data_IF_293801641802
#
_entry.id   IF_293801641802
#
_cell.length_a   1.000
_cell.length_b   1.000
_cell.length_c   1.000
_cell.angle_alpha   90.00
_cell.angle_beta   90.00
_cell.angle_gamma   90.00
#
_symmetry.space_group_name_H-M   'P 1'
#
loop_
_entity.id
_entity.type
_entity.pdbx_description
1 polymer ?
#
# COMPACT_ATOMS: atom_id res chain seq x y z
N UNK A 1 -1.94 -11.60 25.00
CA UNK A 1 -1.07 -10.87 24.10
C UNK A 1 -1.48 -11.45 22.68
N UNK A 2 -2.17 -10.70 21.57
CA UNK A 2 -2.28 -11.47 20.32
C UNK A 2 -0.63 -10.36 19.90
N UNK A 3 0.06 -12.09 19.43
CA UNK A 3 1.27 -11.76 18.34
C UNK A 3 0.47 -11.10 17.12
N UNK A 4 1.99 -9.84 17.17
CA UNK A 4 1.51 -9.16 16.10
C UNK A 4 1.91 -9.55 14.68
N UNK A 5 1.26 -9.03 13.42
CA UNK A 5 1.18 -10.04 11.84
C UNK A 5 2.72 -9.53 11.62
N UNK A 6 3.72 -8.82 12.00
CA UNK A 6 5.29 -8.81 11.58
C UNK A 6 6.11 -9.65 12.31
N UNK A 7 5.35 -9.62 13.95
CA UNK A 7 6.33 -11.15 14.69
C UNK A 7 5.61 -12.23 14.37
N UNK A 8 4.93 -12.86 13.65
CA UNK A 8 4.59 -13.74 12.97
C UNK A 8 5.18 -14.08 12.31
N UNK A 9 5.36 -12.94 11.00
CA UNK A 9 6.32 -12.94 10.12
C UNK A 9 7.68 -13.44 10.07
N UNK A 10 8.34 -12.94 11.16
CA UNK A 10 9.78 -13.32 11.75
C UNK A 10 10.00 -14.01 12.10
N UNK A 11 8.69 -14.79 13.00
CA UNK A 11 8.78 -16.12 13.67
C UNK A 11 8.87 -17.16 12.25
N UNK A 12 7.96 -16.85 11.56
CA UNK A 12 7.97 -17.91 10.60
C UNK A 12 9.41 -17.85 9.16
N UNK A 13 10.10 -16.51 9.68
CA UNK A 13 11.38 -16.49 8.84
C UNK A 13 11.51 -15.91 7.01
N UNK A 14 10.01 -15.15 6.85
CA UNK A 14 9.38 -15.06 5.39
C UNK A 14 10.16 -13.08 5.86
N UNK A 15 10.18 -13.05 4.55
CA UNK A 15 10.45 -11.74 4.03
C UNK A 15 8.73 -11.48 3.79
N UNK A 16 9.01 -9.78 3.58
CA UNK A 16 7.55 -9.48 2.91
C UNK A 16 7.19 -9.29 1.73
N UNK A 17 8.40 -9.91 0.51
CA UNK A 17 8.23 -10.29 -0.92
C UNK A 17 7.64 -11.75 -1.05
N UNK A 18 8.59 -12.79 -0.20
CA UNK A 18 7.76 -13.93 0.05
C UNK A 18 6.66 -14.15 0.39
N UNK A 19 6.37 -13.26 1.65
CA UNK A 19 4.51 -13.61 2.24
C UNK A 19 3.90 -13.29 1.36
N UNK A 20 3.87 -12.31 0.26
CA UNK A 20 2.92 -11.82 -0.89
C UNK A 20 3.33 -12.55 -1.56
N UNK A 21 4.40 -12.86 -2.52
CA UNK A 21 4.04 -14.37 -3.19
C UNK A 21 3.07 -15.52 -2.88
N UNK A 22 3.15 -15.99 -2.00
CA UNK A 22 2.60 -17.26 -0.96
C UNK A 22 1.24 -16.92 -0.64
N UNK A 23 0.75 -15.08 -0.20
CA UNK A 23 -0.88 -15.36 -0.65
C UNK A 23 -0.99 -15.08 -1.95
N UNK A 24 -0.41 -14.69 -2.85
CA UNK A 24 -0.97 -14.71 -3.89
C UNK A 24 -1.13 -13.44 -5.04
N UNK A 25 -0.86 -12.19 -4.23
CA UNK A 25 -1.60 -10.61 -4.52
C UNK A 25 -0.03 -9.55 -4.70
N UNK A 26 -0.92 -8.20 -5.48
CA UNK A 26 0.47 -7.52 -5.60
C UNK A 26 0.99 -7.56 -4.35
N UNK A 27 2.32 -7.25 -4.46
CA UNK A 27 3.01 -7.10 -2.64
C UNK A 27 2.96 -6.01 -2.40
N UNK A 28 2.75 -4.42 -2.54
CA UNK A 28 2.45 -3.11 -1.90
C UNK A 28 1.01 -3.64 -0.98
N UNK A 29 -0.05 -3.94 -1.85
CA UNK A 29 -1.28 -4.29 -1.29
C UNK A 29 -1.35 -5.57 -0.75
N UNK A 30 -0.49 -6.73 -0.43
CA UNK A 30 -0.33 -7.79 0.20
C UNK A 30 -0.01 -6.95 1.59
N UNK A 31 1.05 -6.44 1.49
CA UNK A 31 1.84 -5.84 3.00
C UNK A 31 0.87 -4.89 3.59
N UNK A 32 0.39 -3.73 2.89
CA UNK A 32 -0.64 -3.21 3.18
C UNK A 32 -2.01 -3.40 3.66
N UNK A 33 -2.38 -4.82 3.41
CA UNK A 33 -4.01 -5.85 3.82
C UNK A 33 -2.89 -6.66 5.39
N UNK A 34 -2.29 -7.24 5.08
CA UNK A 34 -1.46 -7.86 6.30
C UNK A 34 -1.11 -6.62 7.56
N UNK A 35 -0.74 -5.76 7.21
CA UNK A 35 -1.07 -4.10 8.14
C UNK A 35 -2.01 -3.58 8.49
N UNK A 36 -3.11 -3.87 8.21
CA UNK A 36 -4.16 -3.75 8.66
C UNK A 36 -5.00 -2.73 7.49
N UNK A 37 -4.26 -2.03 6.56
CA UNK A 37 -5.12 -1.13 5.83
C UNK A 37 -6.37 -1.22 4.49
N UNK A 38 -5.81 -2.84 4.50
CA UNK A 38 -7.35 -3.74 3.05
C UNK A 38 -7.04 -4.99 3.67
N UNK A 39 -8.96 -5.59 3.60
CA UNK A 39 -9.12 -6.88 3.73
C UNK A 39 -8.52 -7.50 2.45
N UNK A 40 -7.70 -8.90 2.79
CA UNK A 40 -8.02 -10.15 1.98
C UNK A 40 -9.09 -10.90 1.49
N UNK A 41 -9.15 -11.09 0.08
CA UNK A 41 -10.58 -12.19 -0.37
C UNK A 41 -10.27 -12.99 0.46
N UNK A 42 -11.49 -13.97 0.83
CA UNK A 42 -10.96 -14.95 1.80
C UNK A 42 -10.24 -16.11 1.76
N UNK A 43 -9.52 -16.72 0.19
CA UNK A 43 -9.01 -17.54 -0.30
C UNK A 43 -7.26 -16.70 -0.02
N UNK A 44 -6.75 -15.84 -0.17
CA UNK A 44 -5.69 -14.92 0.45
C UNK A 44 -5.00 -14.93 1.67
N UNK A 45 -6.63 -14.85 2.62
CA UNK A 45 -6.53 -14.81 4.04
C UNK A 45 -6.26 -15.86 4.42
N UNK A 46 -6.54 -16.78 4.01
CA UNK A 46 -6.31 -18.20 4.00
C UNK A 46 -4.53 -19.06 3.85
N UNK A 47 -4.54 -18.42 3.10
CA UNK A 47 -2.66 -18.72 2.79
C UNK A 47 -2.22 -17.65 3.72
N UNK A 48 -2.16 -16.69 3.69
CA UNK A 48 -1.49 -16.06 4.89
C UNK A 48 -1.63 -16.41 6.48
N UNK A 49 -2.75 -16.95 6.62
CA UNK A 49 -2.79 -17.69 7.83
C UNK A 49 -1.96 -18.42 8.11
N UNK A 50 -2.16 -20.20 7.00
CA UNK A 50 -1.37 -20.95 7.06
C UNK A 50 0.60 -20.20 6.60
N UNK A 51 0.59 -19.56 6.33
CA UNK A 51 2.00 -18.73 5.98
C UNK A 51 2.99 -18.50 7.31
N UNK A 52 1.69 -17.74 8.08
CA UNK A 52 2.26 -17.37 9.35
C UNK A 52 1.96 -18.18 10.41
N UNK A 53 0.93 -19.07 10.52
CA UNK A 53 0.67 -19.70 11.79
C UNK A 53 -0.23 -19.34 12.33
N UNK A 54 -1.33 -18.32 11.67
CA UNK A 54 -2.51 -17.55 12.39
C UNK A 54 -3.44 -18.93 12.97
N UNK A 55 -3.66 -18.91 14.36
CA UNK A 55 -5.27 -19.03 14.64
C UNK A 55 -6.09 -18.77 13.75
N UNK A 56 -7.59 -19.42 13.45
CA UNK A 56 -8.73 -19.33 12.60
C UNK A 56 -9.43 -17.89 12.91
N UNK A 57 -9.36 -17.77 14.22
CA UNK A 57 -9.81 -16.17 14.63
C UNK A 57 -9.05 -15.06 13.54
N UNK A 58 -8.04 -15.17 14.42
CA UNK A 58 -6.52 -14.04 13.87
C UNK A 58 -6.99 -14.39 11.45
N UNK A 59 -6.86 -14.78 11.25
CA UNK A 59 -7.36 -15.48 9.61
C UNK A 59 -8.66 -15.07 9.45
N UNK A 60 -9.17 -15.25 10.29
CA UNK A 60 -10.60 -14.39 10.07
C UNK A 60 -10.43 -12.61 10.02
N UNK A 61 -9.81 -12.43 11.05
CA UNK A 61 -9.80 -10.82 11.06
C UNK A 61 -9.06 -9.96 10.20
N UNK A 62 -8.49 -11.05 8.86
CA UNK A 62 -7.82 -10.47 7.95
C UNK A 62 -8.88 -10.39 6.77
N UNK A 63 -9.75 -10.39 6.38
CA UNK A 63 -10.92 -10.29 5.51
C UNK A 63 -11.98 -9.12 6.25
N UNK A 64 -11.68 -8.78 7.07
CA UNK A 64 -12.90 -7.40 7.37
C UNK A 64 -12.42 -6.04 6.63
N UNK A 65 -13.01 -5.49 6.79
CA UNK A 65 -12.81 -4.10 6.31
C UNK A 65 -12.32 -3.56 7.70
N UNK A 66 -11.20 -2.74 7.55
CA UNK A 66 -10.71 -2.19 8.16
C UNK A 66 -11.55 -0.54 9.19
N UNK A 67 -12.09 -0.69 10.19
CA UNK A 67 -12.43 0.72 10.49
C UNK A 67 -12.26 1.85 10.12
N UNK A 68 -11.06 2.12 9.67
CA UNK A 68 -10.44 3.17 9.53
C UNK A 68 -8.70 2.57 8.45
N UNK A 69 -8.61 3.11 7.56
CA UNK A 69 -7.32 3.24 6.65
C UNK A 69 -6.19 3.50 6.78
N UNK A 70 -6.52 5.05 7.55
CA UNK A 70 -5.37 5.98 8.21
C UNK A 70 -6.12 6.80 9.29
N UNK A 71 -4.94 6.75 9.90
CA UNK A 71 -5.24 7.25 11.65
C UNK A 71 -6.16 8.57 10.99
N UNK A 72 -6.87 9.22 12.48
CA UNK A 72 -7.78 10.13 13.01
C UNK A 72 -7.21 11.23 12.28
N UNK A 73 -6.10 11.56 12.40
CA UNK A 73 -4.82 12.76 12.14
C UNK A 73 -4.29 12.51 10.86
N UNK A 74 -4.21 12.75 10.12
CA UNK A 74 -3.36 13.11 8.89
C UNK A 74 -2.21 14.28 9.11
N UNK A 75 -1.41 13.66 10.20
CA UNK A 75 -0.34 14.29 10.58
C UNK A 75 0.88 13.69 9.75
N UNK A 76 1.54 15.75 9.61
CA UNK A 76 3.18 14.83 8.91
C UNK A 76 3.78 13.88 9.56
N UNK A 77 4.02 12.99 8.77
CA UNK A 77 5.26 11.84 10.15
C UNK A 77 6.11 12.53 10.09
N UNK A 78 7.04 11.84 11.26
CA UNK A 78 8.39 12.55 11.99
C UNK A 78 9.15 11.15 11.60
N UNK A 79 8.62 10.03 10.82
CA UNK A 79 9.31 9.19 10.14
C UNK A 79 10.25 9.21 8.97
N UNK A 80 11.53 9.48 8.95
CA UNK A 80 12.03 10.30 7.56
C UNK A 80 11.77 9.21 6.26
N UNK A 81 11.47 8.05 6.53
CA UNK A 81 11.48 7.22 5.25
C UNK A 81 9.61 7.77 4.53
N UNK A 82 8.86 7.77 5.66
CA UNK A 82 7.50 8.74 5.48
C UNK A 82 7.66 10.51 5.06
N UNK A 83 8.35 10.74 5.77
CA UNK A 83 8.29 12.26 5.18
C UNK A 83 8.74 12.56 3.67
N UNK A 84 9.37 12.01 3.35
CA UNK A 84 10.04 12.13 1.74
C UNK A 84 9.21 11.98 1.27
N UNK A 85 7.99 10.92 1.51
CA UNK A 85 7.37 11.14 0.44
C UNK A 85 6.20 12.56 0.70
N UNK A 86 5.66 13.11 1.41
CA UNK A 86 5.27 14.12 1.72
C UNK A 86 5.99 15.26 1.03
N UNK A 87 7.35 15.68 1.52
CA UNK A 87 8.41 16.03 1.10
C UNK A 87 8.37 16.96 -0.79
N UNK A 88 8.35 15.50 -1.41
CA UNK A 88 8.32 15.45 -2.62
C UNK A 88 7.41 15.37 -3.18
N UNK A 89 6.04 14.98 -2.21
CA UNK A 89 4.50 16.00 -3.38
C UNK A 89 4.60 17.50 -2.83
N UNK A 90 5.26 18.10 -1.81
CA UNK A 90 5.15 19.49 -1.23
C UNK A 90 5.62 19.88 -2.85
N UNK A 91 6.90 19.81 -3.01
CA UNK A 91 7.99 19.83 -4.52
C UNK A 91 7.43 19.79 -5.88
N UNK A 92 6.84 18.81 -6.06
CA UNK A 92 6.39 18.79 -7.34
C UNK A 92 4.56 18.73 -7.39
N UNK A 93 4.31 18.73 -6.10
CA UNK A 93 2.36 18.89 -6.18
C UNK A 93 2.21 19.62 -7.37
N UNK A 94 1.97 21.28 -7.26
CA UNK A 94 2.07 22.37 -8.38
C UNK A 94 2.33 21.60 -9.88
N UNK A 95 2.86 20.84 -9.88
CA UNK A 95 3.74 21.06 -11.51
C UNK A 95 2.81 19.29 -11.95
N UNK A 96 2.65 18.63 -11.35
CA UNK A 96 1.77 17.51 -11.19
C UNK A 96 0.47 17.72 -11.45
N UNK A 97 -0.27 18.99 -10.50
CA UNK A 97 -1.43 19.09 -10.58
C UNK A 97 -2.02 19.64 -12.21
N UNK A 98 -0.98 20.79 -12.54
CA UNK A 98 -0.45 21.25 -14.07
C UNK A 98 -0.79 20.57 -14.97
N UNK A 99 -0.02 19.31 -14.94
CA UNK A 99 0.14 18.84 -15.99
C UNK A 99 -1.14 17.71 -15.86
N UNK A 100 -1.20 16.74 -15.40
CA UNK A 100 -3.15 16.48 -14.88
C UNK A 100 -4.13 17.15 -15.78
N UNK A 101 -3.97 18.26 -15.41
CA UNK A 101 -4.91 18.92 -15.68
C UNK A 101 -4.98 19.61 -17.31
N UNK A 102 -3.25 19.87 -17.80
CA UNK A 102 -3.41 19.69 -19.39
C UNK A 102 -3.96 18.85 -20.06
N UNK A 103 -3.02 17.84 -20.02
CA UNK A 103 -3.49 16.33 -20.18
C UNK A 103 -4.82 15.06 -20.55
N UNK A 104 -5.18 16.02 -19.13
CA UNK A 104 -6.53 14.88 -18.41
C UNK A 104 -7.87 15.76 -18.86
N UNK A 105 -7.63 17.18 -18.15
CA UNK A 105 -8.47 17.91 -18.11
C UNK A 105 -9.38 18.53 -16.10
N UNK A 106 -10.15 18.59 -15.93
CA UNK A 106 -10.93 19.28 -14.76
C UNK A 106 -11.24 17.65 -14.37
N UNK A 107 -10.40 17.16 -13.12
CA UNK A 107 -10.90 16.16 -12.01
C UNK A 107 -9.45 15.43 -11.62
N UNK A 108 -9.70 14.40 -11.08
CA UNK A 108 -8.31 13.87 -10.17
C UNK A 108 -8.10 12.63 -10.54
N UNK A 109 -7.29 12.27 -10.04
CA UNK A 109 -6.42 10.88 -10.28
C UNK A 109 -7.20 10.04 -8.76
N UNK A 110 -7.82 9.40 -9.15
CA UNK A 110 -8.49 8.19 -7.55
C UNK A 110 -7.53 7.69 -6.96
N UNK A 111 -7.74 7.57 -5.84
CA UNK A 111 -6.80 6.39 -4.91
C UNK A 111 -7.54 5.81 -4.30
N UNK A 112 -8.96 5.31 -4.69
CA UNK A 112 -9.28 4.04 -4.69
C UNK A 112 -9.50 3.19 -5.72
N UNK A 113 -9.71 3.33 -7.32
CA UNK A 113 -9.10 2.96 -8.36
C UNK A 113 -7.92 2.87 -8.76
N UNK A 114 -6.84 2.28 -7.29
CA UNK A 114 -5.60 3.00 -7.50
C UNK A 114 -4.67 1.76 -7.43
N UNK A 115 -3.72 1.59 -7.98
CA UNK A 115 -2.51 0.82 -7.96
C UNK A 115 -1.42 0.90 -7.05
N UNK A 116 -0.79 0.37 -6.22
CA UNK A 116 0.77 0.97 -6.08
C UNK A 116 2.01 -0.31 -6.13
N UNK A 117 2.68 0.29 -7.33
CA UNK A 117 4.01 -0.99 -7.17
C UNK A 117 5.68 -0.10 -6.71
N UNK A 118 6.25 -0.96 -5.86
CA UNK A 118 7.73 -0.51 -5.21
C UNK A 118 8.45 -1.38 -6.38
N UNK A 119 9.69 -0.45 -7.27
CA UNK A 119 10.59 -1.83 -7.94
C UNK A 119 12.23 -1.17 -7.26
N UNK A 120 13.15 -1.74 -7.21
CA UNK A 120 14.19 -1.25 -6.93
C UNK A 120 15.13 -1.70 -8.53
N UNK A 121 15.73 -0.32 -9.32
CA UNK A 121 15.84 0.26 -10.20
C UNK A 121 17.66 -0.05 -9.96
N UNK A 122 18.85 -0.65 -10.62
CA UNK A 122 19.76 -0.27 -10.61
C UNK A 122 20.89 0.46 -11.36
N UNK A 123 21.32 1.56 -10.96
CA UNK A 123 21.72 2.40 -11.32
C UNK A 123 23.23 2.65 -10.87
N UNK A 124 24.53 3.24 -11.76
CA UNK A 124 25.42 3.14 -11.77
C UNK A 124 25.90 4.02 -10.59
N UNK A 125 25.25 4.93 -9.72
CA UNK A 125 25.56 5.73 -8.70
C UNK A 125 24.73 5.36 -7.21
N UNK A 126 24.08 4.30 -7.91
CA UNK A 126 23.76 4.00 -6.32
C UNK A 126 22.04 2.98 -6.63
N UNK A 127 21.77 2.26 -6.37
CA UNK A 127 20.20 1.78 -6.33
C UNK A 127 18.96 2.69 -6.30
N UNK A 128 18.30 2.84 -7.20
CA UNK A 128 17.37 3.72 -6.93
C UNK A 128 15.51 3.14 -6.67
N UNK A 129 15.07 3.75 -6.10
CA UNK A 129 13.41 2.98 -6.00
C UNK A 129 12.28 3.87 -6.49
N UNK A 130 11.79 2.87 -7.49
CA UNK A 130 10.87 3.51 -8.25
C UNK A 130 9.45 3.24 -7.33
N UNK A 131 8.95 4.41 -7.22
CA UNK A 131 7.46 3.92 -7.24
C UNK A 131 6.66 4.43 -8.31
N UNK A 132 5.57 3.28 -8.56
CA UNK A 132 4.80 3.57 -9.43
C UNK A 132 2.95 3.99 -8.95
N UNK A 133 2.29 5.15 -8.96
CA UNK A 133 1.10 5.62 -8.49
C UNK A 133 0.38 5.17 -9.89
N UNK A 134 -0.55 4.60 -9.95
CA UNK A 134 -1.27 4.23 -11.03
C UNK A 134 -2.99 4.29 -10.39
N UNK A 135 -3.87 5.19 -10.91
CA UNK A 135 -4.72 5.63 -10.84
C UNK A 135 -5.94 6.03 -11.78
N UNK A 136 -7.26 5.48 -11.48
CA UNK A 136 -7.87 5.91 -12.74
C UNK A 136 -8.20 6.99 -12.69
N UNK A 137 -8.32 8.26 -13.63
CA UNK A 137 -9.09 9.72 -13.85
C UNK A 137 -10.54 9.64 -13.85
N UNK A 138 -10.86 10.87 -12.81
CA UNK A 138 -11.93 10.67 -12.37
C UNK A 138 -12.06 12.44 -13.05
N UNK A 139 -13.49 12.14 -14.19
CA UNK A 139 -13.09 14.00 -14.58
C UNK A 139 -14.81 14.51 -13.48
N UNK A 140 -14.66 15.62 -13.20
CA UNK A 140 -16.14 16.16 -12.98
C UNK A 140 -17.00 16.00 -14.12
N UNK A 141 -18.05 15.63 -13.37
CA UNK A 141 -19.14 15.85 -14.49
C UNK A 141 -20.45 16.80 -13.62
N UNK A 142 -20.47 17.55 -14.48
CA UNK A 142 -21.39 18.95 -14.12
C UNK A 142 -22.22 19.16 -15.70
N UNK A 143 -22.03 18.25 -16.44
CA UNK A 143 -22.97 18.44 -17.84
C UNK A 143 -24.34 16.90 -17.32
#
# INVERSE_FOLDING_TARGET
>A
MHESIDEARRAAGLSWTELAERVGGPRVHTVAALLGQHPLPPERAERAGEALGLEPEQTRCLTEIPPQRIGAQFEIPADPTLYRFYEALGVYGPALRTLLHEEFGDGIMSAINFNVELRRVADPAGDRVEVVLNGKFLKYQWE
#
